data_IF_777198966619
#
_entry.id   IF_777198966619
#
_cell.length_a   1.000
_cell.length_b   1.000
_cell.length_c   1.000
_cell.angle_alpha   90.00
_cell.angle_beta   90.00
_cell.angle_gamma   90.00
#
_symmetry.space_group_name_H-M   'P 1'
#
loop_
_entity.id
_entity.type
_entity.pdbx_description
1 polymer ?
#
# COMPACT_ATOMS: atom_id res chain seq x y z
N UNK A 1 -5.39 -15.27 -12.50
CA UNK A 1 -5.57 -16.54 -11.45
C UNK A 1 -5.40 -17.56 -11.80
N UNK A 2 -5.01 -18.58 -11.85
CA UNK A 2 -4.99 -20.39 -12.40
C UNK A 2 -5.17 -21.42 -11.48
N UNK A 3 -6.92 -21.83 -11.54
CA UNK A 3 -6.71 -23.39 -10.93
C UNK A 3 -7.05 -22.92 -9.32
N UNK A 4 -7.26 -21.55 -8.56
CA UNK A 4 -7.94 -20.92 -7.18
C UNK A 4 -8.98 -21.57 -7.44
N UNK A 5 -9.91 -21.70 -6.05
CA UNK A 5 -11.21 -22.27 -5.69
C UNK A 5 -11.45 -21.62 -4.68
N UNK A 6 -12.61 -21.29 -4.07
CA UNK A 6 -13.13 -21.10 -2.20
C UNK A 6 -12.25 -20.23 -1.68
N UNK A 7 -11.41 -19.37 -2.42
CA UNK A 7 -10.48 -18.48 -2.02
C UNK A 7 -11.22 -16.82 -1.52
N UNK A 8 -10.96 -16.25 -0.70
CA UNK A 8 -10.99 -15.00 -0.41
C UNK A 8 -10.15 -14.13 -0.60
N UNK A 9 -10.41 -12.94 -1.43
CA UNK A 9 -9.12 -12.14 -2.32
C UNK A 9 -9.49 -10.46 -1.90
N UNK A 10 -9.23 -9.52 -0.52
CA UNK A 10 -9.56 -8.87 0.02
C UNK A 10 -8.40 -8.01 0.07
N UNK A 11 -8.57 -6.52 -0.02
CA UNK A 11 -7.71 -5.43 0.35
C UNK A 11 -6.87 -5.36 -0.15
N UNK A 12 -6.81 -5.48 -2.16
CA UNK A 12 -5.81 -5.74 -2.83
C UNK A 12 -5.90 -4.42 -3.84
N UNK A 13 -4.84 -3.83 -4.20
CA UNK A 13 -4.37 -2.93 -5.54
C UNK A 13 -4.20 -3.55 -6.64
N UNK A 14 -5.10 -3.11 -7.99
CA UNK A 14 -4.56 -4.03 -8.86
C UNK A 14 -4.61 -3.47 -10.02
N UNK A 15 -3.97 -2.84 -10.35
CA UNK A 15 -3.08 -1.49 -11.85
C UNK A 15 -2.77 -2.31 -12.77
N UNK A 16 -3.10 -1.94 -14.07
CA UNK A 16 -2.62 -2.64 -15.51
C UNK A 16 -3.26 -1.69 -16.39
N UNK A 17 -2.00 -1.24 -17.27
CA UNK A 17 -2.58 -1.06 -18.58
C UNK A 17 -3.56 -1.66 -19.52
N UNK A 18 -3.91 -2.77 -19.09
CA UNK A 18 -4.38 -3.83 -20.20
C UNK A 18 -5.80 -4.45 -19.12
N UNK A 19 -5.08 -5.47 -18.28
CA UNK A 19 -6.21 -6.48 -17.38
C UNK A 19 -5.55 -6.03 -16.35
N UNK A 20 -5.95 -5.81 -14.78
CA UNK A 20 -5.59 -5.59 -13.91
C UNK A 20 -5.77 -7.14 -12.73
N UNK A 21 -6.82 -7.75 -13.33
CA UNK A 21 -6.63 -9.00 -13.00
C UNK A 21 -7.38 -9.95 -14.34
N UNK A 22 -6.40 -11.09 -13.96
CA UNK A 22 -7.03 -12.12 -15.01
C UNK A 22 -7.56 -13.30 -14.72
N UNK A 23 -8.71 -13.39 -14.24
CA UNK A 23 -8.61 -14.89 -13.72
C UNK A 23 -9.23 -16.14 -14.38
N UNK A 24 -8.93 -17.23 -14.44
CA UNK A 24 -9.17 -18.27 -15.78
C UNK A 24 -10.34 -18.96 -15.25
N UNK A 25 -10.98 -19.37 -16.44
CA UNK A 25 -11.97 -19.83 -16.15
C UNK A 25 -12.38 -21.43 -15.56
N UNK A 26 -11.02 -21.56 -14.90
CA UNK A 26 -10.85 -23.05 -13.73
C UNK A 26 -11.05 -22.27 -12.45
N UNK A 27 -10.85 -20.92 -12.07
CA UNK A 27 -11.13 -20.21 -10.86
C UNK A 27 -12.77 -19.98 -10.67
N UNK A 28 -13.11 -20.79 -9.41
CA UNK A 28 -14.70 -20.35 -8.56
C UNK A 28 -14.79 -20.67 -7.54
N UNK A 29 -15.75 -20.29 -7.14
CA UNK A 29 -16.29 -19.84 -5.85
C UNK A 29 -15.78 -18.81 -4.99
N UNK A 30 -14.58 -17.90 -5.65
CA UNK A 30 -13.77 -16.97 -5.50
C UNK A 30 -14.62 -16.19 -4.69
N UNK A 31 -14.16 -15.59 -3.94
CA UNK A 31 -15.07 -14.51 -3.01
C UNK A 31 -13.83 -12.68 -3.28
N UNK A 32 -14.04 -11.59 -3.81
CA UNK A 32 -13.42 -10.33 -4.28
C UNK A 32 -14.29 -9.05 -3.43
N UNK A 33 -13.61 -8.70 -2.53
CA UNK A 33 -14.52 -7.54 -1.78
C UNK A 33 -12.89 -6.95 -1.38
N UNK A 34 -13.49 -5.25 -1.75
CA UNK A 34 -12.37 -4.13 -0.84
C UNK A 34 -11.06 -3.89 -1.31
N UNK A 35 -11.02 -4.33 -3.15
CA UNK A 35 -9.78 -4.23 -3.70
C UNK A 35 -10.41 -3.07 -4.58
N UNK A 36 -9.26 -2.70 -4.48
CA UNK A 36 -9.18 -0.97 -5.76
C UNK A 36 -8.51 -2.00 -7.09
N UNK A 37 -9.34 -1.62 -7.94
CA UNK A 37 -9.52 -2.39 -9.38
C UNK A 37 -9.06 -0.83 -10.43
N UNK A 38 -7.94 -0.88 -11.31
CA UNK A 38 -7.49 -0.14 -12.09
C UNK A 38 -7.14 -0.65 -13.27
N UNK A 39 -7.83 -1.40 -14.33
CA UNK A 39 -7.47 -1.78 -15.43
C UNK A 39 -8.79 -2.89 -15.89
N UNK A 40 -9.08 -3.65 -16.74
CA UNK A 40 -9.50 -4.86 -17.37
C UNK A 40 -9.65 -5.67 -16.17
N UNK A 41 -10.99 -6.36 -16.24
CA UNK A 41 -11.14 -7.47 -15.21
C UNK A 41 -11.74 -8.74 -16.27
N UNK A 42 -11.06 -10.10 -15.96
CA UNK A 42 -12.09 -11.13 -16.51
C UNK A 42 -12.36 -11.87 -15.39
N UNK A 43 -13.59 -12.36 -15.17
CA UNK A 43 -13.96 -13.00 -14.19
C UNK A 43 -13.67 -14.74 -13.95
N UNK A 44 -13.47 -15.08 -14.70
CA UNK A 44 -13.67 -16.77 -15.25
C UNK A 44 -15.19 -17.14 -14.73
N UNK A 45 -15.47 -18.21 -13.77
CA UNK A 45 -16.56 -18.44 -14.09
C UNK A 45 -16.99 -18.48 -12.20
N UNK A 46 -18.48 -18.69 -11.65
CA UNK A 46 -18.94 -18.42 -10.34
C UNK A 46 -18.65 -17.97 -9.20
N UNK A 47 -17.82 -16.52 -9.45
CA UNK A 47 -17.19 -15.40 -8.12
C UNK A 47 -17.73 -14.66 -7.87
N UNK A 48 -17.99 -14.46 -6.75
CA UNK A 48 -18.49 -13.37 -5.87
C UNK A 48 -17.50 -12.02 -5.90
N UNK A 49 -18.18 -10.91 -6.47
CA UNK A 49 -17.23 -9.74 -6.22
C UNK A 49 -17.96 -8.99 -4.72
N UNK A 50 -18.42 -9.52 -3.63
CA UNK A 50 -19.29 -9.02 -2.55
C UNK A 50 -18.77 -9.43 -1.45
N UNK A 51 -18.05 -8.87 -0.20
CA UNK A 51 -17.84 -9.59 1.10
C UNK A 51 -19.45 -11.17 1.92
N UNK A 52 -19.15 -11.50 2.21
CA UNK A 52 -19.82 -13.08 2.79
C UNK A 52 -20.73 -11.80 3.88
N UNK A 53 -19.93 -11.47 4.74
CA UNK A 53 -20.54 -10.70 5.85
C UNK A 53 -20.52 -8.83 5.66
N UNK A 54 -21.30 -8.10 6.78
CA UNK A 54 -21.15 -6.78 7.18
C UNK A 54 -19.42 -6.47 7.32
N UNK A 55 -19.17 -5.46 6.74
CA UNK A 55 -18.27 -4.82 7.31
C UNK A 55 -18.04 -3.53 7.95
N UNK A 56 -17.87 -2.96 8.82
CA UNK A 56 -17.79 -1.79 9.11
C UNK A 56 -16.65 -0.97 8.57
N UNK A 57 -17.00 0.42 8.20
CA UNK A 57 -16.63 1.32 7.74
C UNK A 57 -16.79 3.12 7.82
N UNK A 58 -15.89 3.63 7.40
CA UNK A 58 -16.23 4.95 7.34
C UNK A 58 -16.04 5.80 5.93
N UNK A 59 -17.18 6.43 5.59
CA UNK A 59 -17.55 7.23 4.03
C UNK A 59 -18.01 8.71 4.98
N UNK A 60 -16.94 10.29 4.05
CA UNK A 60 -16.96 10.99 4.54
C UNK A 60 -17.06 11.31 5.79
N UNK A 61 -16.53 11.00 6.73
CA UNK A 61 -16.24 10.85 8.23
C UNK A 61 -17.65 10.38 9.30
N UNK A 62 -18.37 9.54 8.24
CA UNK A 62 -19.55 8.64 9.14
C UNK A 62 -19.57 7.66 9.19
N UNK A 63 -19.94 6.91 10.30
CA UNK A 63 -19.62 5.58 10.10
C UNK A 63 -20.85 4.45 9.86
N UNK A 64 -20.52 3.46 9.01
CA UNK A 64 -21.58 2.44 8.35
C UNK A 64 -21.56 0.81 8.58
N UNK A 65 -22.30 0.03 7.90
CA UNK A 65 -21.98 -1.30 8.43
C UNK A 65 -22.97 -1.88 6.77
N UNK A 66 -22.36 -2.81 6.45
CA UNK A 66 -22.87 -3.20 5.00
C UNK A 66 -22.03 -4.54 3.99
N UNK A 67 -22.46 -4.71 3.41
CA UNK A 67 -21.86 -5.86 2.53
C UNK A 67 -20.77 -4.45 1.32
N UNK A 68 -19.85 -4.97 1.56
CA UNK A 68 -18.86 -4.62 0.56
C UNK A 68 -18.59 -5.18 -0.85
N UNK A 69 -18.77 -4.54 -1.96
CA UNK A 69 -18.29 -4.77 -3.13
C UNK A 69 -16.13 -4.26 -3.11
N UNK A 70 -16.03 -3.88 -4.83
CA UNK A 70 -14.85 -3.35 -4.91
C UNK A 70 -14.84 -1.94 -5.17
N UNK A 71 -13.47 -1.17 -5.29
CA UNK A 71 -13.79 0.05 -6.40
C UNK A 71 -13.12 -0.37 -7.47
N UNK A 72 -13.69 0.57 -8.57
CA UNK A 72 -13.41 0.01 -9.78
C UNK A 72 -13.52 1.81 -10.40
N UNK A 73 -12.00 1.78 -10.94
CA UNK A 73 -11.71 3.34 -11.31
C UNK A 73 -12.37 3.58 -12.46
N UNK A 74 -12.58 2.75 -13.45
CA UNK A 74 -13.57 2.72 -14.51
C UNK A 74 -14.83 3.36 -14.54
N UNK A 75 -15.31 2.98 -13.26
CA UNK A 75 -17.06 2.95 -13.00
C UNK A 75 -17.23 4.20 -12.08
N UNK A 76 -17.92 5.19 -12.37
CA UNK A 76 -18.48 6.18 -11.82
C UNK A 76 -19.89 6.60 -12.21
N UNK A 77 -21.07 6.48 -11.14
CA UNK A 77 -22.12 6.06 -11.10
C UNK A 77 -22.44 6.76 -9.72
N UNK A 78 -23.88 7.30 -9.57
CA UNK A 78 -24.28 7.92 -8.18
C UNK A 78 -24.52 7.22 -7.21
N UNK A 79 -24.25 7.12 -6.02
CA UNK A 79 -24.17 6.73 -4.52
C UNK A 79 -25.33 7.79 -4.44
N UNK A 80 -26.71 7.87 -4.26
CA UNK A 80 -27.69 8.18 -3.94
C UNK A 80 -28.29 8.35 -2.24
N UNK A 81 -27.47 7.38 -1.51
CA UNK A 81 -28.18 7.12 -0.24
C UNK A 81 -26.71 7.86 0.65
N UNK A 82 -25.64 7.95 -0.50
CA UNK A 82 -24.51 8.58 0.62
C UNK A 82 -23.49 8.21 1.85
N UNK A 83 -23.97 6.28 1.61
CA UNK A 83 -23.43 5.88 2.11
C UNK A 83 -21.86 4.91 2.10
N UNK A 84 -21.32 5.68 0.71
CA UNK A 84 -20.28 5.05 0.11
C UNK A 84 -20.11 4.25 -0.70
N UNK A 85 -21.30 3.73 -1.23
CA UNK A 85 -21.57 2.39 -1.66
C UNK A 85 -22.04 2.91 -3.29
N UNK A 86 -22.42 2.69 -4.24
CA UNK A 86 -22.46 2.66 -5.38
C UNK A 86 -24.28 1.85 -5.77
N UNK A 87 -25.05 2.80 -5.70
CA UNK A 87 -26.54 1.65 -6.39
C UNK A 87 -26.88 1.10 -7.16
N UNK A 88 -25.82 1.21 -7.99
CA UNK A 88 -26.09 0.49 -9.52
C UNK A 88 -24.95 -1.16 -9.38
N UNK A 89 -25.38 -1.56 -9.69
CA UNK A 89 -24.22 -2.41 -9.75
C UNK A 89 -23.69 -2.64 -10.42
N UNK A 90 -22.16 -3.42 -10.36
CA UNK A 90 -21.28 -3.10 -11.55
C UNK A 90 -21.29 -4.35 -12.18
N UNK A 91 -21.10 -4.48 -13.50
CA UNK A 91 -21.50 -5.84 -14.15
C UNK A 91 -20.16 -6.35 -15.05
N UNK A 92 -19.67 -7.38 -14.69
CA UNK A 92 -18.71 -8.16 -15.16
C UNK A 92 -19.01 -9.41 -15.76
N UNK A 93 -18.91 -9.57 -17.24
CA UNK A 93 -18.76 -10.62 -18.04
C UNK A 93 -20.62 -11.50 -17.13
N UNK A 94 -21.59 -10.94 -16.96
CA UNK A 94 -22.62 -11.55 -16.55
C UNK A 94 -22.72 -11.72 -14.91
N UNK A 95 -22.03 -11.84 -14.09
CA UNK A 95 -21.85 -11.48 -13.16
C UNK A 95 -21.39 -10.21 -12.27
N UNK A 96 -22.46 -10.40 -11.19
CA UNK A 96 -22.42 -8.46 -10.60
C UNK A 96 -21.36 -8.05 -9.56
N UNK A 97 -20.98 -7.03 -9.27
CA UNK A 97 -20.47 -6.57 -7.92
C UNK A 97 -21.92 -5.71 -7.68
N UNK A 98 -22.55 -6.22 -6.79
CA UNK A 98 -23.92 -5.16 -6.20
C UNK A 98 -23.46 -4.24 -5.34
N UNK A 99 -22.11 -4.33 -4.84
CA UNK A 99 -21.56 -3.29 -3.79
C UNK A 99 -20.85 -2.00 -4.27
N UNK A 100 -20.29 -1.98 -5.34
CA UNK A 100 -19.24 -1.51 -5.85
C UNK A 100 -18.89 0.00 -4.65
N UNK A 101 -18.05 -0.18 -4.70
CA UNK A 101 -17.26 1.15 -3.81
C UNK A 101 -17.35 2.79 -4.41
N UNK A 102 -17.76 3.82 -4.02
CA UNK A 102 -17.93 4.73 -4.25
C UNK A 102 -16.06 5.44 -4.71
N UNK A 103 -15.41 5.35 -3.77
CA UNK A 103 -13.85 5.62 -3.58
C UNK A 103 -13.13 4.82 -3.40
N UNK A 104 -11.77 5.03 -3.15
CA UNK A 104 -10.70 3.60 -3.10
C UNK A 104 -11.17 2.99 -1.65
N UNK A 105 -10.99 1.87 -1.46
CA UNK A 105 -10.90 1.31 -0.41
C UNK A 105 -9.41 1.69 0.71
N UNK A 106 -9.52 2.21 1.78
CA UNK A 106 -8.38 2.21 2.75
C UNK A 106 -8.48 1.82 3.83
N UNK A 107 -7.72 0.96 4.11
CA UNK A 107 -8.15 0.37 5.69
C UNK A 107 -9.38 0.75 6.95
N UNK A 108 -10.44 0.25 6.39
CA UNK A 108 -11.94 0.87 6.84
C UNK A 108 -12.56 2.04 6.18
N UNK A 109 -12.18 2.32 5.84
CA UNK A 109 -12.43 4.08 5.07
C UNK A 109 -13.07 3.70 3.42
N UNK A 110 -13.16 4.31 2.15
CA UNK A 110 -14.17 4.59 1.15
C UNK A 110 -13.64 5.63 1.18
N UNK A 111 -12.47 6.10 -0.11
CA UNK A 111 -12.27 7.23 -0.41
C UNK A 111 -10.77 7.63 0.17
N UNK A 112 -10.23 8.57 0.11
CA UNK A 112 -9.12 9.76 0.40
C UNK A 112 -10.21 10.93 1.37
N UNK A 113 -10.45 10.64 2.93
CA UNK A 113 -10.81 12.05 3.44
C UNK A 113 -10.15 13.25 3.68
N UNK A 114 -10.28 14.00 2.64
CA UNK A 114 -9.93 15.41 3.01
C UNK A 114 -11.18 16.26 3.56
N UNK A 115 -11.28 16.55 4.65
CA UNK A 115 -12.26 17.49 5.52
C UNK A 115 -12.27 18.49 4.58
N UNK A 116 -13.34 18.99 4.74
CA UNK A 116 -13.47 20.24 3.98
C UNK A 116 -12.53 21.42 5.22
N UNK A 117 -12.03 22.42 4.27
CA UNK A 117 -11.60 23.32 4.88
C UNK A 117 -12.84 24.17 5.26
N UNK A 118 -12.82 24.43 6.66
CA UNK A 118 -13.39 25.29 7.06
C UNK A 118 -12.49 26.24 8.26
N UNK A 119 -12.37 27.48 7.94
CA UNK A 119 -11.21 27.89 8.75
C UNK A 119 -11.88 28.74 9.83
N UNK A 120 -11.33 27.70 10.93
CA UNK A 120 -11.13 28.34 12.27
C UNK A 120 -10.82 27.59 13.41
N UNK A 121 -9.85 27.71 14.13
CA UNK A 121 -9.29 27.26 15.39
C UNK A 121 -9.48 26.04 16.00
N UNK A 122 -8.22 25.46 15.80
CA UNK A 122 -7.71 24.04 16.90
C UNK A 122 -8.70 22.81 16.86
N UNK A 123 -7.59 21.92 16.55
CA UNK A 123 -7.34 20.58 16.75
C UNK A 123 -7.17 19.80 15.35
N UNK A 124 -6.45 19.42 14.82
CA UNK A 124 -6.57 18.62 13.91
C UNK A 124 -5.82 17.16 13.95
N UNK A 125 -6.30 15.78 13.71
CA UNK A 125 -7.40 15.14 12.75
C UNK A 125 -6.53 13.91 12.77
N UNK A 126 -6.78 12.53 12.68
CA UNK A 126 -6.12 11.50 13.16
C UNK A 126 -5.98 10.64 12.03
N UNK A 127 -4.54 10.92 11.65
CA UNK A 127 -4.00 10.17 11.35
C UNK A 127 -2.99 9.57 12.41
N UNK A 128 -2.45 8.04 12.74
CA UNK A 128 -2.02 7.98 14.17
C UNK A 128 -0.87 8.84 14.35
N UNK A 129 -1.65 9.61 15.19
CA UNK A 129 -0.30 10.60 15.50
C UNK A 129 1.11 10.91 15.59
N UNK A 130 1.45 9.49 15.52
CA UNK A 130 2.95 9.05 15.19
C UNK A 130 2.98 9.39 13.88
N UNK A 131 2.48 9.97 12.81
CA UNK A 131 3.02 9.57 12.02
C UNK A 131 3.69 11.23 11.31
N UNK A 132 5.05 11.21 10.77
CA UNK A 132 5.91 12.74 10.04
C UNK A 132 5.15 13.50 9.58
N UNK A 133 4.74 14.83 10.03
CA UNK A 133 3.95 16.41 9.25
C UNK A 133 5.06 15.97 7.87
N UNK A 134 6.05 15.78 8.13
CA UNK A 134 7.32 15.94 6.81
C UNK A 134 6.75 15.23 5.49
N UNK A 135 6.03 14.50 5.72
CA UNK A 135 5.52 14.18 4.57
C UNK A 135 4.62 14.51 3.54
N UNK A 136 4.67 14.91 2.56
CA UNK A 136 4.09 15.70 1.56
C UNK A 136 2.55 14.89 1.20
N UNK A 137 3.06 13.81 0.70
CA UNK A 137 1.78 13.45 -0.27
C UNK A 137 0.77 12.52 0.66
N UNK A 138 -0.55 12.90 0.47
CA UNK A 138 -1.66 11.68 1.76
C UNK A 138 -0.85 10.46 1.03
N UNK A 139 -0.94 10.06 -0.20
CA UNK A 139 -0.97 8.65 -0.72
C UNK A 139 0.57 7.63 0.01
N UNK A 140 1.38 8.59 0.15
CA UNK A 140 2.59 8.30 0.93
C UNK A 140 2.05 7.98 2.25
N UNK A 141 1.71 9.08 3.30
CA UNK A 141 0.97 8.91 4.08
C UNK A 141 0.04 7.96 4.80
N UNK A 142 -0.80 7.52 4.35
CA UNK A 142 -1.60 6.67 3.88
C UNK A 142 -1.16 5.09 4.15
N UNK A 143 -0.12 5.20 2.81
CA UNK A 143 0.56 3.71 2.79
C UNK A 143 1.95 3.37 4.03
N UNK A 144 2.39 4.58 4.97
CA UNK A 144 2.75 4.37 5.89
C UNK A 144 2.00 4.31 7.09
N UNK A 145 0.95 4.75 7.21
CA UNK A 145 0.24 4.61 7.94
C UNK A 145 -0.19 3.15 7.93
N UNK A 146 -0.66 2.40 6.94
CA UNK A 146 -0.80 0.84 7.08
C UNK A 146 -0.03 0.17 7.30
N UNK A 147 1.54 0.56 7.36
CA UNK A 147 2.54 -0.34 7.20
C UNK A 147 3.27 0.15 8.30
N UNK A 148 4.15 -1.71 8.58
CA UNK A 148 5.24 -1.77 9.97
C UNK A 148 6.75 -1.15 9.55
N UNK A 149 6.71 0.18 9.86
CA UNK A 149 7.84 0.20 9.88
C UNK A 149 9.16 0.04 10.93
N UNK A 150 10.14 -0.93 9.65
CA UNK A 150 11.00 -1.77 10.30
C UNK A 150 12.91 -1.16 10.47
N UNK A 151 13.28 -1.43 11.60
CA UNK A 151 14.55 -0.93 11.51
C UNK A 151 15.81 -2.12 11.90
N UNK A 152 17.33 -1.65 11.57
CA UNK A 152 17.76 -2.88 12.01
C UNK A 152 18.43 -2.73 13.74
N UNK A 153 18.62 -1.55 13.71
CA UNK A 153 19.70 -0.85 14.73
C UNK A 153 19.34 -0.20 15.09
N UNK A 154 20.12 0.96 16.32
CA UNK A 154 19.55 1.73 17.15
C UNK A 154 19.91 3.61 16.29
N UNK A 155 20.47 2.80 15.15
CA UNK A 155 20.69 4.00 14.31
C UNK A 155 19.94 4.20 13.28
N UNK A 156 19.62 2.73 12.74
CA UNK A 156 18.38 2.95 11.69
C UNK A 156 16.90 3.32 12.42
N UNK A 157 16.75 3.02 13.30
CA UNK A 157 15.54 3.51 14.62
C UNK A 157 15.45 5.14 14.13
N UNK A 158 16.90 5.93 14.21
CA UNK A 158 16.59 7.50 13.96
C UNK A 158 16.01 8.01 12.51
N UNK A 159 16.67 7.24 11.96
CA UNK A 159 15.81 7.35 10.33
C UNK A 159 14.66 6.89 10.33
N UNK A 160 14.06 5.55 10.95
CA UNK A 160 12.33 4.81 10.91
C UNK A 160 11.88 6.30 11.62
N UNK A 161 12.21 6.46 12.55
CA UNK A 161 11.16 7.16 13.33
C UNK A 161 10.93 8.34 12.53
N UNK A 162 11.63 9.28 11.63
CA UNK A 162 10.77 10.12 10.99
C UNK A 162 10.40 9.91 9.68
N UNK A 163 9.75 8.99 10.03
CA UNK A 163 9.04 8.36 9.23
C UNK A 163 7.32 8.26 10.08
N UNK A 164 7.90 7.71 11.08
CA UNK A 164 6.42 7.49 12.65
C UNK A 164 6.90 7.26 13.67
N UNK A 165 6.52 7.51 14.83
CA UNK A 165 7.03 6.97 16.05
C UNK A 165 6.92 5.83 16.49
N UNK A 166 6.41 4.69 16.02
CA UNK A 166 5.65 3.68 16.21
C UNK A 166 6.77 2.72 14.76
N UNK A 167 7.91 2.52 15.59
CA UNK A 167 8.94 1.50 14.88
C UNK A 167 9.02 0.09 15.49
N UNK A 168 9.00 -0.70 14.37
CA UNK A 168 9.38 -2.05 15.32
C UNK A 168 10.80 -2.84 14.74
N UNK A 169 11.62 -3.48 15.40
CA UNK A 169 12.50 -4.30 15.59
C UNK A 169 12.48 -4.99 14.35
N UNK A 170 13.28 -5.17 13.26
CA UNK A 170 13.44 -6.04 12.08
C UNK A 170 13.73 -7.52 12.85
N UNK A 171 14.84 -7.27 13.86
CA UNK A 171 15.04 -8.48 14.23
C UNK A 171 14.07 -9.88 15.26
N UNK A 172 14.29 -11.01 14.10
CA UNK A 172 13.03 -11.94 13.99
C UNK A 172 11.40 -11.41 13.82
N UNK A 173 11.29 -10.66 13.29
CA UNK A 173 10.13 -9.88 12.44
C UNK A 173 9.87 -11.02 11.61
N UNK A 174 8.55 -11.24 11.75
CA UNK A 174 7.99 -12.27 10.72
C UNK A 174 6.75 -11.33 9.85
N UNK A 175 6.75 -10.69 8.44
CA UNK A 175 6.03 -9.98 7.37
C UNK A 175 4.71 -10.56 7.90
N UNK A 176 3.64 -9.71 8.04
CA UNK A 176 2.38 -10.09 8.36
C UNK A 176 1.25 -8.76 7.23
N UNK A 177 2.00 -7.78 6.91
CA UNK A 177 1.38 -6.66 6.30
C UNK A 177 2.45 -6.02 5.48
N UNK A 178 1.48 -4.63 5.40
CA UNK A 178 2.40 -3.95 4.43
C UNK A 178 3.48 -3.57 5.24
N UNK A 179 4.75 -3.15 4.62
CA UNK A 179 5.95 -3.30 5.33
C UNK A 179 7.12 -1.67 4.62
N UNK A 180 7.31 -0.70 5.83
CA UNK A 180 8.59 0.11 5.55
C UNK A 180 10.10 -0.30 6.04
N UNK A 181 10.91 -0.96 4.77
CA UNK A 181 12.31 -0.98 5.76
C UNK A 181 13.00 0.11 5.42
N UNK A 182 13.72 0.26 6.39
CA UNK A 182 14.66 1.62 6.89
C UNK A 182 15.85 1.04 7.37
N UNK A 183 16.98 1.02 6.43
CA UNK A 183 18.82 0.88 6.61
C UNK A 183 18.78 -0.55 6.13
N UNK A 184 20.34 -0.74 6.13
CA UNK A 184 21.04 -1.53 5.29
C UNK A 184 21.13 -2.80 5.60
N UNK A 185 21.49 -4.10 4.84
CA UNK A 185 21.57 -5.26 5.14
C UNK A 185 22.15 -6.16 6.32
N UNK A 186 23.29 -5.00 6.40
CA UNK A 186 24.26 -5.33 7.41
C UNK A 186 23.75 -5.13 8.64
N UNK A 187 23.10 -4.72 9.12
CA UNK A 187 21.70 -4.01 10.52
C UNK A 187 20.67 -4.40 10.64
N UNK A 188 20.15 -4.70 9.53
CA UNK A 188 18.52 -4.79 9.27
C UNK A 188 18.82 -6.70 8.62
N UNK A 189 18.09 -7.09 9.98
CA UNK A 189 17.77 -8.55 9.66
C UNK A 189 16.91 -9.25 8.54
N UNK A 190 15.88 -7.96 8.78
CA UNK A 190 14.60 -8.56 7.86
C UNK A 190 15.01 -7.76 6.22
N UNK A 191 15.96 -6.46 5.88
CA UNK A 191 16.28 -6.13 5.02
C UNK A 191 17.76 -7.31 4.41
N UNK A 192 18.31 -8.27 5.51
CA UNK A 192 19.12 -8.96 4.94
C UNK A 192 18.67 -10.38 4.02
N UNK A 193 17.30 -10.89 4.79
CA UNK A 193 16.60 -12.03 4.02
C UNK A 193 16.17 -11.59 2.42
N UNK A 194 15.59 -10.11 2.87
CA UNK A 194 14.74 -9.86 1.49
C UNK A 194 15.88 -9.14 0.07
N UNK A 195 17.18 -8.60 0.58
CA UNK A 195 17.82 -7.55 -0.10
C UNK A 195 18.04 -8.45 -1.45
N UNK A 196 18.11 -9.42 -1.58
CA UNK A 196 18.71 -10.42 -2.91
C UNK A 196 17.37 -10.37 -3.45
N UNK A 197 16.08 -10.16 -3.66
CA UNK A 197 14.92 -10.22 -3.95
C UNK A 197 14.93 -9.34 -4.95
N UNK A 198 15.04 -7.72 -4.52
CA UNK A 198 15.13 -6.01 -4.95
C UNK A 198 15.48 -6.33 -6.38
N UNK A 199 15.35 -5.07 -7.50
CA UNK A 199 16.20 -4.84 -8.32
C UNK A 199 17.50 -4.87 -8.12
N UNK A 200 17.58 -3.95 -7.12
CA UNK A 200 18.71 -3.01 -7.23
C UNK A 200 19.48 -3.80 -5.14
N UNK A 201 20.22 -4.65 -5.30
CA UNK A 201 20.43 -5.49 -3.91
C UNK A 201 21.38 -4.19 -3.41
N UNK A 202 21.13 -3.90 -2.07
CA UNK A 202 21.94 -2.78 -1.75
C UNK A 202 23.18 -3.89 -0.82
N UNK A 203 24.11 -2.78 -0.65
CA UNK A 203 25.42 -3.82 0.53
C UNK A 203 26.21 -2.43 0.91
N UNK A 204 27.24 -2.24 1.14
CA UNK A 204 28.33 -1.75 1.30
C UNK A 204 28.69 -0.52 0.66
N UNK A 205 28.95 -1.07 -0.22
CA UNK A 205 29.80 -0.74 -1.44
C UNK A 205 28.56 -0.25 -2.64
N UNK A 206 27.17 -0.60 -2.56
CA UNK A 206 26.71 -0.02 -3.45
C UNK A 206 25.45 0.95 -2.83
N UNK A 207 24.40 1.51 -3.22
CA UNK A 207 24.65 2.33 -4.43
C UNK A 207 25.95 3.22 -4.33
N UNK A 208 26.57 3.41 -3.49
CA UNK A 208 28.02 3.85 -3.42
C UNK A 208 27.80 5.12 -2.60
N UNK A 209 29.33 6.15 -2.26
CA UNK A 209 29.18 7.04 -1.23
C UNK A 209 28.18 8.41 -1.15
N UNK A 210 27.29 8.57 0.08
CA UNK A 210 26.28 9.23 -0.11
C UNK A 210 24.87 8.74 -1.08
N UNK A 211 24.48 7.64 -1.25
CA UNK A 211 23.64 6.98 -2.34
C UNK A 211 23.02 6.58 -1.28
N UNK A 212 21.52 6.37 -1.20
CA UNK A 212 20.35 5.75 -0.96
C UNK A 212 19.63 4.89 -2.31
N UNK A 213 18.68 4.16 -2.04
CA UNK A 213 17.45 3.48 -3.03
C UNK A 213 16.08 3.52 -1.98
N UNK A 214 15.46 3.94 -3.12
CA UNK A 214 13.70 3.39 -2.50
C UNK A 214 13.78 2.50 -3.58
N UNK A 215 13.23 0.99 -3.16
CA UNK A 215 12.46 0.55 -3.98
C UNK A 215 11.18 -0.72 -3.55
N UNK A 216 10.58 -0.72 -4.32
CA UNK A 216 9.22 -0.95 -4.00
C UNK A 216 9.26 -2.76 -4.89
N UNK A 217 8.48 -3.50 -3.76
CA UNK A 217 8.20 -4.86 -4.12
C UNK A 217 7.18 -5.13 -3.39
N UNK A 218 6.34 -6.06 -4.29
CA UNK A 218 4.90 -6.43 -3.76
C UNK A 218 5.33 -8.45 -3.70
N UNK A 219 5.32 -8.49 -2.38
CA UNK A 219 5.54 -10.26 -1.75
C UNK A 219 3.97 -10.69 -1.64
N UNK A 220 3.98 -12.09 -2.15
CA UNK A 220 2.77 -12.59 -2.26
C UNK A 220 2.82 -13.77 -1.33
N UNK A 221 1.55 -13.54 0.12
CA UNK A 221 2.04 -15.06 0.53
C UNK A 221 0.80 -16.23 0.17
N UNK A 222 1.20 -17.01 -0.34
CA UNK A 222 0.89 -17.82 -0.70
C UNK A 222 1.13 -19.37 0.39
N UNK A 223 1.28 -19.42 1.61
CA UNK A 223 1.44 -20.28 2.16
C UNK A 223 -0.19 -20.80 2.80
N UNK A 224 -1.31 -20.32 2.83
CA UNK A 224 -2.78 -20.70 2.68
C UNK A 224 -4.24 -20.67 2.11
N UNK A 225 -5.18 -20.88 2.40
CA UNK A 225 -6.12 -20.73 1.66
C UNK A 225 -6.43 -18.79 1.23
N UNK A 226 -5.76 -18.01 1.72
CA UNK A 226 -5.73 -16.78 1.80
C UNK A 226 -4.75 -16.03 0.95
N UNK A 227 -4.44 -15.53 -0.07
CA UNK A 227 -3.43 -15.08 -1.03
C UNK A 227 -3.71 -13.29 -0.45
N UNK A 228 -2.42 -13.39 0.48
CA UNK A 228 -2.30 -11.85 0.92
C UNK A 228 -1.46 -11.30 0.27
N UNK A 229 -1.17 -10.11 -0.53
CA UNK A 229 -0.33 -9.33 -1.21
C UNK A 229 0.31 -7.93 -0.40
N UNK A 230 1.27 -8.19 0.03
CA UNK A 230 2.14 -6.70 0.78
C UNK A 230 2.85 -6.15 0.18
N UNK A 231 2.70 -4.67 0.15
CA UNK A 231 4.24 -4.11 -0.83
C UNK A 231 5.00 -3.37 0.54
N UNK A 232 6.32 -4.05 0.04
CA UNK A 232 7.22 -3.46 1.04
C UNK A 232 8.33 -2.57 0.19
N UNK A 233 8.51 -1.61 0.56
CA UNK A 233 9.29 -0.30 0.58
C UNK A 233 10.54 -0.70 1.14
N UNK A 234 11.64 -0.27 0.62
CA UNK A 234 12.87 -0.64 1.23
C UNK A 234 13.63 0.76 0.95
N UNK A 235 14.01 1.07 1.80
CA UNK A 235 14.36 2.46 1.96
C UNK A 235 16.53 2.88 2.60
N UNK A 236 17.33 2.21 1.88
CA UNK A 236 18.65 2.41 2.38
C UNK A 236 19.83 2.54 1.20
N UNK A 237 20.98 3.23 2.44
CA UNK A 237 21.92 3.31 1.20
C UNK A 237 23.43 2.75 1.45
N UNK A 238 24.04 2.54 0.78
CA UNK A 238 25.73 2.18 1.44
C UNK A 238 26.16 2.55 2.79
N UNK A 239 25.89 4.05 2.86
CA UNK A 239 26.13 4.90 4.18
C UNK A 239 24.91 5.53 5.25
N UNK A 240 25.13 6.20 6.13
CA UNK A 240 24.00 6.79 6.58
C UNK A 240 23.39 8.17 5.76
N UNK A 241 24.69 8.62 5.57
CA UNK A 241 23.78 10.13 4.18
C UNK A 241 23.26 9.61 2.78
N UNK A 242 23.50 7.97 2.22
CA UNK A 242 23.09 7.71 1.47
C UNK A 242 21.71 7.48 1.99
N UNK A 243 21.19 6.84 3.50
CA UNK A 243 19.97 6.22 3.56
C UNK A 243 18.83 7.76 4.05
N UNK A 244 19.56 8.62 4.68
CA UNK A 244 19.08 9.93 4.86
C UNK A 244 18.62 10.72 2.82
N UNK A 245 19.43 10.24 2.61
CA UNK A 245 18.84 10.86 1.24
C UNK A 245 17.48 10.34 0.95
N UNK A 246 17.58 8.92 0.40
CA UNK A 246 16.28 8.28 0.30
C UNK A 246 15.19 8.61 0.99
N UNK A 247 15.57 8.51 2.35
CA UNK A 247 14.76 8.92 3.28
C UNK A 247 13.82 10.32 3.30
N UNK A 248 14.69 11.60 2.82
CA UNK A 248 14.60 12.82 2.71
C UNK A 248 13.52 12.55 0.83
N UNK A 249 13.94 11.89 0.32
CA UNK A 249 12.86 12.16 -1.03
C UNK A 249 12.19 11.09 -0.63
N UNK A 250 11.93 10.52 0.00
CA UNK A 250 10.49 9.49 -0.17
C UNK A 250 9.73 10.23 0.81
N UNK A 251 10.05 11.05 1.44
CA UNK A 251 9.12 12.39 1.83
C UNK A 251 8.51 12.94 1.45
N UNK A 252 8.98 13.46 -0.03
CA UNK A 252 8.28 14.20 -1.48
C UNK A 252 7.73 13.35 -2.56
N UNK A 253 7.66 11.90 -2.46
CA UNK A 253 7.04 11.18 -3.29
C UNK A 253 5.63 11.42 -3.51
N UNK A 254 5.01 11.95 -4.52
CA UNK A 254 3.47 12.20 -4.91
C UNK A 254 3.03 10.58 -4.60
N UNK A 255 3.96 9.46 -5.32
CA UNK A 255 3.21 8.14 -5.19
C UNK A 255 4.26 7.39 -5.13
N UNK A 256 4.16 5.82 -5.00
CA UNK A 256 5.46 4.59 -4.57
C UNK A 256 5.73 4.58 -5.94
N UNK A 257 6.86 4.39 -6.04
CA UNK A 257 7.60 4.10 -7.28
C UNK A 257 7.35 2.92 -7.90
N UNK A 258 7.89 2.85 -9.43
CA UNK A 258 7.38 1.24 -10.08
C UNK A 258 8.50 0.89 -10.18
N UNK A 259 9.68 1.46 -9.91
CA UNK A 259 10.96 1.17 -10.27
C UNK A 259 12.12 1.52 -8.85
N UNK A 260 13.37 1.26 -9.13
CA UNK A 260 14.11 1.75 -7.84
C UNK A 260 14.56 3.46 -8.36
N UNK A 261 14.67 4.11 -7.57
CA UNK A 261 15.60 5.25 -7.58
C UNK A 261 16.09 5.75 -6.85
N UNK A 262 17.46 5.79 -7.67
CA UNK A 262 18.65 6.18 -6.36
C UNK A 262 19.02 7.70 -6.85
N UNK A 263 19.34 7.89 -5.61
CA UNK A 263 19.39 9.34 -4.49
C UNK A 263 20.68 9.73 -4.04
N UNK A 264 20.75 10.55 -4.22
CA UNK A 264 22.16 10.98 -3.87
C UNK A 264 22.01 12.45 -2.89
N UNK A 265 22.86 12.05 -1.93
CA UNK A 265 23.14 13.36 -0.79
C UNK A 265 23.86 14.45 -1.37
N UNK A 266 23.08 15.51 -1.82
CA UNK A 266 23.80 16.97 -2.12
C UNK A 266 24.47 17.64 -1.01
N UNK A 267 24.99 19.15 -1.48
CA UNK A 267 25.09 20.24 -0.04
C UNK A 267 23.60 20.95 -0.35
N UNK A 268 23.02 20.83 -1.44
CA UNK A 268 21.69 21.26 -1.84
C UNK A 268 20.75 20.54 -1.15
N UNK A 269 20.71 19.08 -0.97
CA UNK A 269 19.89 18.09 -0.06
C UNK A 269 19.61 16.68 -1.18
N UNK A 270 18.71 15.98 -1.15
CA UNK A 270 18.89 14.64 -2.02
C UNK A 270 18.16 15.01 -3.60
N UNK A 271 18.57 14.18 -4.45
CA UNK A 271 19.25 14.72 -6.09
C UNK A 271 18.32 13.09 -6.75
N UNK A 272 17.58 13.16 -7.50
CA UNK A 272 17.96 11.66 -8.23
C UNK A 272 19.21 11.54 -8.94
N UNK A 273 19.07 10.49 -9.20
CA UNK A 273 20.79 9.66 -10.04
C UNK A 273 20.11 8.89 -11.23
N UNK A 274 20.43 9.30 -11.95
CA UNK A 274 20.31 8.46 -13.33
C UNK A 274 20.81 7.34 -13.72
#
# INVERSE_FOLDING_TARGET
>A
MYGITNSTIFENTFTSNMYALYIDSTCEENRFYLNNIDGLLNNGTDNYFVSSENITYSYLGSSYKSVLGNYWASYNETDTNGDGIIDTPYTINDTNDTKPLADMWNDGEIGNYVAPSRSSGGSGRSYDSDISDEIESKVIKNFVSSATVLFGNGIDEQYAVQLRERVTDANGYTISGNAVIVGGPLANGFAKEYNSQFEMPISNDYPGENRGIIQVMTIQDNSGTIIRSYTIVYIAGSDRLGTQAALEYFKTLDELPEGPIMIEWTANGPVVVE
#
